data_IF_127611875338
#
_entry.id   IF_127611875338
#
_cell.length_a   1.000
_cell.length_b   1.000
_cell.length_c   1.000
_cell.angle_alpha   90.00
_cell.angle_beta   90.00
_cell.angle_gamma   90.00
#
_symmetry.space_group_name_H-M   'P 1'
#
loop_
_entity.id
_entity.type
_entity.pdbx_description
1 polymer ?
#
# COMPACT_ATOMS: atom_id res chain seq x y z
N UNK A 1 -76.11 32.71 11.15
CA UNK A 1 -76.50 33.02 9.78
C UNK A 1 -75.73 33.32 8.79
N UNK A 2 -75.79 32.99 7.55
CA UNK A 2 -75.32 33.13 6.26
C UNK A 2 -73.51 33.33 5.98
N UNK A 3 -73.17 32.34 5.16
CA UNK A 3 -71.61 32.82 4.42
C UNK A 3 -71.68 31.60 3.31
N UNK A 4 -72.14 31.48 2.35
CA UNK A 4 -71.66 31.97 0.93
C UNK A 4 -70.42 31.54 0.58
N UNK A 5 -70.28 30.30 0.00
CA UNK A 5 -69.51 30.09 -0.69
C UNK A 5 -68.63 31.39 -1.72
N UNK A 6 -67.54 30.93 -2.05
CA UNK A 6 -66.47 31.55 -2.78
C UNK A 6 -65.49 30.85 -3.58
N UNK A 7 -66.10 29.73 -4.55
CA UNK A 7 -64.96 29.42 -5.63
C UNK A 7 -63.61 30.19 -5.57
N UNK A 8 -62.25 30.07 -5.43
CA UNK A 8 -61.53 30.50 -5.67
C UNK A 8 -60.53 29.34 -6.94
N UNK A 9 -60.44 30.13 -8.07
CA UNK A 9 -59.79 29.37 -9.24
C UNK A 9 -58.51 29.29 -9.08
N UNK A 10 -57.88 27.70 -9.17
CA UNK A 10 -56.93 27.24 -9.06
C UNK A 10 -55.85 28.20 -10.34
N UNK A 11 -54.83 28.99 -10.09
CA UNK A 11 -53.61 29.78 -11.07
C UNK A 11 -52.21 28.74 -10.37
N UNK A 12 -51.98 27.64 -10.92
CA UNK A 12 -50.66 27.23 -10.89
C UNK A 12 -49.70 27.87 -11.14
N UNK A 13 -48.93 28.69 -10.69
CA UNK A 13 -47.47 29.13 -10.74
C UNK A 13 -46.54 28.16 -11.15
N UNK A 14 -46.28 27.40 -12.39
CA UNK A 14 -45.03 26.73 -12.84
C UNK A 14 -43.74 27.75 -12.61
N UNK A 15 -42.89 28.04 -11.31
CA UNK A 15 -42.19 28.23 -11.58
C UNK A 15 -40.47 27.45 -12.38
N UNK A 16 -40.61 27.59 -13.58
CA UNK A 16 -39.84 27.43 -14.62
C UNK A 16 -38.32 27.72 -13.66
N UNK A 17 -37.55 26.81 -13.09
CA UNK A 17 -35.84 26.72 -12.69
C UNK A 17 -35.52 26.78 -14.19
N UNK A 18 -34.95 28.06 -14.89
CA UNK A 18 -34.48 28.07 -15.94
C UNK A 18 -32.70 27.83 -15.48
N UNK A 19 -32.12 26.27 -15.96
CA UNK A 19 -30.91 26.20 -15.30
C UNK A 19 -30.14 27.12 -16.21
N UNK A 20 -29.47 27.98 -15.62
CA UNK A 20 -28.55 28.64 -16.46
C UNK A 20 -27.29 27.80 -16.15
N UNK A 21 -27.23 27.77 -17.73
CA UNK A 21 -26.25 26.86 -18.19
C UNK A 21 -24.37 27.61 -17.74
N UNK A 22 -24.37 27.18 -16.28
CA UNK A 22 -23.12 27.81 -15.73
C UNK A 22 -21.81 27.56 -16.91
N UNK A 23 -21.60 28.70 -16.87
CA UNK A 23 -19.51 28.82 -18.11
C UNK A 23 -18.98 27.98 -17.62
N UNK A 24 -18.87 26.60 -18.24
CA UNK A 24 -17.43 25.98 -18.11
C UNK A 24 -16.60 26.58 -18.25
N UNK A 25 -15.50 27.25 -17.82
CA UNK A 25 -14.67 27.50 -17.76
C UNK A 25 -13.38 26.66 -18.79
N UNK A 26 -12.77 26.86 -19.49
CA UNK A 26 -11.93 26.43 -20.50
C UNK A 26 -10.85 26.13 -19.97
N UNK A 27 -10.02 25.01 -19.92
CA UNK A 27 -8.91 25.06 -19.40
C UNK A 27 -8.75 23.91 -20.47
N UNK A 28 -6.55 24.04 -20.80
CA UNK A 28 -5.66 23.30 -21.20
C UNK A 28 -4.80 23.49 -21.01
N UNK A 29 -3.96 22.22 -21.09
CA UNK A 29 -2.63 21.36 -20.88
C UNK A 29 -3.25 20.37 -19.64
N UNK A 30 -2.29 19.83 -18.55
CA UNK A 30 -0.99 20.80 -18.53
C UNK A 30 0.31 20.53 -19.54
N UNK A 31 1.16 21.01 -19.65
CA UNK A 31 2.68 20.43 -20.33
C UNK A 31 3.14 19.82 -19.94
N UNK A 32 3.15 19.68 -18.42
CA UNK A 32 4.01 18.52 -17.54
C UNK A 32 3.33 18.66 -16.21
N UNK A 33 3.63 17.61 -15.99
CA UNK A 33 3.21 16.46 -14.96
C UNK A 33 3.81 15.93 -14.09
N UNK A 34 3.97 16.30 -12.27
CA UNK A 34 4.86 15.97 -11.45
C UNK A 34 4.11 15.24 -10.73
N UNK A 35 4.54 14.13 -10.45
CA UNK A 35 3.83 13.10 -8.93
C UNK A 35 4.84 12.83 -8.46
N UNK A 36 4.40 12.84 -6.94
CA UNK A 36 5.13 12.00 -5.86
C UNK A 36 4.46 11.73 -4.56
N UNK A 37 4.40 10.20 -4.73
CA UNK A 37 4.14 9.41 -3.49
C UNK A 37 4.85 9.11 -2.63
N UNK A 38 4.07 9.11 -1.31
CA UNK A 38 4.83 9.70 0.04
C UNK A 38 4.28 8.65 0.84
N UNK A 39 4.96 7.28 1.09
CA UNK A 39 4.75 6.06 2.16
C UNK A 39 5.76 6.12 3.49
N UNK A 40 4.69 5.98 3.96
CA UNK A 40 5.28 5.61 6.16
C UNK A 40 5.15 4.03 5.67
N UNK A 41 5.69 3.00 5.72
CA UNK A 41 6.06 2.09 6.13
C UNK A 41 6.38 1.37 7.82
N UNK A 42 5.66 0.30 8.29
CA UNK A 42 5.89 -0.10 9.89
C UNK A 42 6.38 -1.32 9.88
N UNK A 43 6.46 -1.61 11.02
CA UNK A 43 6.28 -2.99 11.66
C UNK A 43 7.23 -3.96 10.46
N UNK A 44 6.67 -5.43 10.15
CA UNK A 44 7.27 -5.98 8.64
C UNK A 44 7.22 -5.19 7.99
N UNK A 45 6.60 -4.18 7.08
CA UNK A 45 6.76 -3.52 5.97
C UNK A 45 7.69 -2.65 6.33
N UNK A 46 8.34 -2.00 6.95
CA UNK A 46 9.46 -1.48 7.17
C UNK A 46 10.96 -2.19 6.79
N UNK A 47 10.89 -3.52 6.83
CA UNK A 47 12.09 -4.14 7.34
C UNK A 47 12.04 -4.87 5.65
N UNK A 48 11.12 -4.89 4.82
CA UNK A 48 11.43 -5.01 3.22
C UNK A 48 10.67 -3.62 1.98
N UNK A 49 10.73 -2.51 3.39
CA UNK A 49 10.70 -1.02 2.13
C UNK A 49 12.11 -0.37 2.10
N UNK A 50 13.00 -1.13 2.96
CA UNK A 50 13.88 -0.29 3.19
C UNK A 50 15.12 -0.62 2.23
N UNK A 51 14.73 -1.45 1.15
CA UNK A 51 15.73 -1.84 -0.23
C UNK A 51 16.88 -2.50 0.22
N UNK A 52 17.32 -2.46 1.20
CA UNK A 52 18.31 -4.04 1.75
C UNK A 52 17.56 -5.95 1.32
N UNK A 53 18.46 -6.12 0.43
CA UNK A 53 18.35 -7.44 0.67
C UNK A 53 18.42 -7.93 2.16
N UNK A 54 18.26 -8.78 2.67
CA UNK A 54 18.23 -9.28 3.91
C UNK A 54 19.05 -9.44 4.06
N UNK A 55 20.19 -8.78 4.95
CA UNK A 55 21.62 -9.24 4.99
C UNK A 55 21.58 -9.14 6.64
N UNK A 56 22.73 -9.50 6.53
CA UNK A 56 23.56 -10.22 7.91
C UNK A 56 23.04 -9.22 9.05
N UNK A 57 23.15 -7.80 8.66
CA UNK A 57 22.65 -7.16 9.74
C UNK A 57 20.99 -6.86 10.13
N UNK A 58 20.18 -7.06 9.22
CA UNK A 58 18.71 -7.46 9.65
C UNK A 58 18.48 -8.63 10.56
N UNK A 59 19.17 -9.99 9.99
CA UNK A 59 18.76 -10.75 10.62
C UNK A 59 19.70 -10.72 12.01
N UNK A 60 21.01 -10.07 12.35
CA UNK A 60 21.64 -9.56 13.44
C UNK A 60 20.84 -8.81 14.57
N UNK A 61 20.02 -7.72 13.92
CA UNK A 61 19.48 -6.86 14.59
C UNK A 61 17.99 -7.91 15.30
N UNK A 62 17.17 -8.87 14.02
CA UNK A 62 16.40 -9.51 15.49
C UNK A 62 16.79 -10.72 15.83
N UNK A 63 18.41 -10.83 15.57
CA UNK A 63 18.96 -11.81 16.75
C UNK A 63 19.30 -11.52 17.71
N UNK A 64 19.61 -10.41 17.99
CA UNK A 64 19.59 -9.15 19.49
C UNK A 64 18.32 -8.70 19.93
N UNK A 65 17.52 -9.29 19.87
CA UNK A 65 15.62 -8.97 20.30
C UNK A 65 15.80 -7.90 19.13
N UNK A 66 15.73 -7.02 18.36
CA UNK A 66 15.25 -5.91 17.65
C UNK A 66 14.01 -6.31 16.94
N UNK A 67 12.99 -6.46 16.98
CA UNK A 67 11.99 -6.69 16.92
C UNK A 67 11.32 -5.97 15.71
N UNK A 68 10.14 -5.87 14.97
CA UNK A 68 9.65 -4.76 13.98
C UNK A 68 9.47 -4.19 14.41
N UNK A 69 8.99 -4.34 15.45
CA UNK A 69 7.90 -3.13 16.85
C UNK A 69 9.01 -1.80 16.83
N UNK A 70 8.34 -0.51 16.45
CA UNK A 70 8.59 0.37 16.24
C UNK A 70 9.70 0.85 15.25
N UNK A 71 9.95 0.07 13.98
CA UNK A 71 10.15 0.30 13.07
C UNK A 71 9.46 1.07 12.31
N UNK A 72 10.41 2.30 11.22
CA UNK A 72 9.17 3.07 10.32
C UNK A 72 10.62 3.05 9.82
N UNK A 73 10.11 3.12 8.41
CA UNK A 73 10.68 3.45 7.01
C UNK A 73 9.83 4.49 6.14
N UNK A 74 10.66 5.43 5.34
CA UNK A 74 10.20 6.57 4.51
C UNK A 74 10.21 5.93 3.22
N UNK A 75 9.20 5.63 2.10
CA UNK A 75 9.60 5.58 1.10
C UNK A 75 8.86 6.50 0.20
N UNK A 76 9.62 7.15 -1.49
CA UNK A 76 9.16 8.21 -2.28
C UNK A 76 9.34 7.76 -3.63
N UNK A 77 7.92 7.23 -4.28
CA UNK A 77 8.28 7.61 -5.79
C UNK A 77 7.76 8.87 -6.78
N UNK A 78 8.58 9.16 -7.46
CA UNK A 78 8.82 10.54 -8.00
C UNK A 78 8.52 10.03 -9.70
N UNK A 79 7.51 10.61 -10.27
CA UNK A 79 7.32 10.96 -11.43
C UNK A 79 7.30 11.96 -12.51
N UNK A 80 8.07 12.42 -13.14
CA UNK A 80 7.97 13.56 -14.04
C UNK A 80 7.91 13.07 -15.60
N UNK A 81 6.27 13.50 -16.20
CA UNK A 81 5.72 13.38 -17.66
C UNK A 81 5.23 14.96 -18.31
N UNK A 82 5.76 15.04 -19.20
CA UNK A 82 5.44 15.67 -20.54
C UNK A 82 4.90 15.58 -21.51
N UNK A 83 4.43 16.16 -22.40
CA UNK A 83 3.41 15.83 -23.60
C UNK A 83 4.73 16.98 -24.48
N UNK A 84 5.65 17.34 -24.08
CA UNK A 84 6.82 18.48 -24.87
C UNK A 84 8.05 17.23 -24.94
N UNK A 85 8.85 17.06 -25.88
CA UNK A 85 10.25 16.38 -26.31
C UNK A 85 11.42 17.62 -25.16
N UNK A 86 11.97 16.53 -24.85
CA UNK A 86 13.19 17.33 -24.07
C UNK A 86 14.25 18.00 -25.12
N UNK A 87 14.84 18.95 -24.11
CA UNK A 87 16.08 19.87 -25.07
C UNK A 87 17.21 19.43 -25.83
N UNK A 88 17.04 18.28 -24.60
CA UNK A 88 18.67 17.54 -24.71
C UNK A 88 18.34 15.66 -24.39
N UNK A 89 18.50 14.97 -25.30
CA UNK A 89 18.12 13.83 -24.75
C UNK A 89 18.89 13.25 -23.97
N UNK A 90 18.71 11.82 -23.12
CA UNK A 90 17.87 11.47 -22.76
C UNK A 90 16.93 12.38 -21.37
N UNK A 91 15.95 12.12 -21.26
CA UNK A 91 15.20 13.12 -20.01
C UNK A 91 15.98 13.12 -19.17
N UNK A 92 16.12 14.56 -18.04
CA UNK A 92 16.82 14.56 -17.00
C UNK A 92 16.22 15.45 -16.30
N UNK A 93 16.11 15.40 -14.90
CA UNK A 93 15.63 16.16 -14.06
C UNK A 93 16.54 16.03 -13.03
N UNK A 94 16.12 17.30 -12.06
CA UNK A 94 16.30 16.92 -10.56
C UNK A 94 15.28 17.65 -9.74
N UNK A 95 15.03 16.78 -8.88
CA UNK A 95 14.26 17.14 -6.98
C UNK A 95 14.88 18.03 -6.08
N UNK A 96 14.52 19.18 -5.98
CA UNK A 96 15.16 19.56 -4.74
C UNK A 96 14.58 20.01 -3.53
N UNK A 97 14.96 19.76 -2.45
CA UNK A 97 13.72 19.79 -1.19
C UNK A 97 14.49 21.15 -0.54
N UNK A 98 13.68 21.99 0.37
CA UNK A 98 14.13 22.90 0.84
C UNK A 98 13.25 23.20 2.13
N UNK A 99 13.83 22.80 3.05
CA UNK A 99 14.77 22.13 3.69
C UNK A 99 15.25 20.74 3.04
N UNK A 100 16.30 20.65 3.36
CA UNK A 100 16.79 19.50 2.50
C UNK A 100 16.29 18.03 3.56
N UNK A 101 15.37 17.29 2.55
CA UNK A 101 15.22 15.94 2.98
C UNK A 101 15.79 14.76 3.36
N UNK A 102 17.30 15.48 3.99
CA UNK A 102 18.52 14.09 3.99
C UNK A 102 18.89 13.23 3.13
N UNK A 103 18.02 13.36 1.60
CA UNK A 103 18.46 12.62 0.64
C UNK A 103 19.63 13.54 -0.14
N UNK A 104 20.61 14.38 0.09
CA UNK A 104 21.01 14.93 -0.69
C UNK A 104 20.75 16.13 -0.89
N UNK A 105 21.48 17.13 -2.44
CA UNK A 105 21.09 18.21 -2.39
C UNK A 105 19.70 18.15 -3.34
N UNK A 106 19.80 17.39 -3.88
CA UNK A 106 18.63 16.89 -4.90
C UNK A 106 18.61 15.44 -5.08
N UNK A 107 17.52 15.07 -5.55
CA UNK A 107 17.58 13.62 -6.16
C UNK A 107 17.19 13.70 -7.45
N UNK A 108 18.29 12.49 -8.50
CA UNK A 108 17.82 12.98 -9.80
C UNK A 108 16.49 11.98 -10.49
N UNK A 109 15.80 12.71 -11.53
CA UNK A 109 14.99 12.17 -12.16
C UNK A 109 15.56 11.85 -13.28
N UNK A 110 15.66 10.46 -13.87
CA UNK A 110 15.70 9.92 -15.21
C UNK A 110 15.29 9.56 -16.01
N UNK A 111 14.92 9.86 -17.42
CA UNK A 111 14.20 9.20 -18.03
C UNK A 111 15.19 7.97 -18.74
N UNK A 112 14.16 7.05 -19.92
CA UNK A 112 14.65 5.62 -20.30
C UNK A 112 15.66 6.14 -20.88
N UNK A 113 16.73 5.06 -21.55
CA UNK A 113 18.19 5.56 -22.65
C UNK A 113 17.07 5.40 -23.94
N UNK A 114 17.63 6.24 -24.54
CA UNK A 114 17.05 6.58 -26.07
C UNK A 114 17.73 4.88 -26.69
N UNK A 115 16.49 4.68 -27.38
CA UNK A 115 16.24 3.07 -27.88
C UNK A 115 16.27 2.15 -27.08
N UNK A 116 16.06 2.04 -25.60
CA UNK A 116 16.04 1.12 -24.39
C UNK A 116 14.35 1.14 -23.88
N UNK A 117 13.80 -0.01 -24.56
CA UNK A 117 12.43 -0.20 -24.14
C UNK A 117 12.88 -0.61 -22.55
N UNK A 118 11.75 0.18 -21.95
CA UNK A 118 11.59 0.23 -20.10
C UNK A 118 11.00 -1.14 -20.13
N UNK A 119 11.05 -2.64 -19.41
CA UNK A 119 10.00 -3.21 -19.48
C UNK A 119 8.95 -2.32 -18.58
N UNK A 120 7.52 -2.95 -18.81
CA UNK A 120 6.41 -2.03 -18.62
C UNK A 120 6.63 -2.07 -17.42
N UNK A 121 6.56 -0.83 -17.04
CA UNK A 121 6.24 -0.65 -15.48
C UNK A 121 4.67 -1.19 -14.71
N UNK A 122 5.48 -2.94 -13.97
CA UNK A 122 4.44 -4.03 -13.97
C UNK A 122 3.21 -4.05 -15.08
N UNK A 123 3.73 -4.54 -15.37
CA UNK A 123 2.76 -5.10 -16.55
C UNK A 123 2.02 -6.30 -15.77
N UNK A 124 0.98 -6.64 -15.92
CA UNK A 124 0.50 -7.49 -15.67
C UNK A 124 1.06 -9.09 -16.04
N UNK A 125 2.33 -8.83 -16.74
CA UNK A 125 2.57 -9.69 -17.34
C UNK A 125 3.60 -10.53 -15.89
N UNK A 126 2.91 -11.58 -15.83
CA UNK A 126 3.25 -13.13 -14.83
C UNK A 126 5.19 -12.75 -15.44
N UNK A 127 6.14 -13.06 -14.13
CA UNK A 127 7.37 -12.99 -14.79
C UNK A 127 7.45 -14.19 -15.27
N UNK A 128 8.67 -13.85 -16.57
CA UNK A 128 8.93 -14.91 -17.71
C UNK A 128 9.15 -16.64 -17.21
N UNK A 129 9.41 -16.77 -15.23
CA UNK A 129 9.49 -18.04 -14.87
C UNK A 129 8.56 -18.03 -13.59
N UNK A 130 7.20 -17.60 -14.20
CA UNK A 130 6.50 -17.45 -13.17
C UNK A 130 5.45 -19.13 -13.04
N UNK A 131 6.47 -19.82 -11.81
CA UNK A 131 5.79 -21.44 -11.75
C UNK A 131 4.42 -21.36 -11.91
N UNK A 132 3.49 -21.98 -12.36
CA UNK A 132 2.35 -21.73 -12.02
C UNK A 132 1.66 -22.33 -10.66
N UNK A 133 1.51 -21.28 -9.64
CA UNK A 133 1.17 -22.44 -8.39
C UNK A 133 0.04 -23.83 -8.78
N UNK A 134 0.66 -24.53 -8.03
CA UNK A 134 -0.43 -26.02 -8.58
C UNK A 134 -1.43 -25.93 -7.16
N UNK A 135 -2.58 -26.07 -7.36
CA UNK A 135 -3.94 -26.48 -6.20
C UNK A 135 -4.66 -25.17 -6.09
N UNK A 136 -5.37 -24.55 -5.34
CA UNK A 136 -6.16 -23.92 -5.16
C UNK A 136 -6.18 -22.58 -4.56
N UNK A 137 -6.71 -21.70 -4.99
CA UNK A 137 -6.33 -19.99 -4.15
C UNK A 137 -8.41 -19.97 -3.43
N UNK A 138 -8.37 -19.66 -2.73
CA UNK A 138 -9.79 -19.62 -1.63
C UNK A 138 -9.86 -18.05 -1.37
N UNK A 139 -10.64 -17.45 -1.80
CA UNK A 139 -10.74 -16.21 -1.58
C UNK A 139 -12.41 -15.80 -0.50
N UNK A 140 -11.37 -14.79 0.40
CA UNK A 140 -12.66 -14.82 1.71
C UNK A 140 -12.24 -12.99 1.41
N UNK A 141 -13.87 -12.65 1.69
CA UNK A 141 -13.85 -10.95 2.12
C UNK A 141 -14.69 -10.67 3.66
N UNK A 142 -14.40 -9.55 3.86
CA UNK A 142 -15.77 -9.45 5.18
C UNK A 142 -14.17 -8.87 6.24
N UNK A 143 -14.93 -8.13 7.20
CA UNK A 143 -14.59 -7.78 7.92
C UNK A 143 -15.70 -7.97 9.21
N UNK A 144 -15.57 -9.44 9.76
CA UNK A 144 -16.31 -9.79 10.79
C UNK A 144 -15.61 -11.58 11.36
N UNK A 145 -16.06 -11.79 12.26
CA UNK A 145 -16.20 -13.09 12.86
C UNK A 145 -15.96 -14.19 12.01
N UNK A 146 -17.26 -14.17 10.96
CA UNK A 146 -17.72 -15.71 10.25
C UNK A 146 -17.49 -15.31 8.48
N UNK A 147 -17.08 -15.82 7.97
CA UNK A 147 -17.32 -15.66 6.58
C UNK A 147 -18.99 -15.80 6.31
N UNK A 148 -18.81 -14.87 5.02
CA UNK A 148 -20.56 -14.41 4.89
C UNK A 148 -20.74 -15.41 3.76
N UNK A 149 -22.50 -15.64 3.56
CA UNK A 149 -22.78 -16.36 2.58
C UNK A 149 -21.99 -16.57 1.13
N UNK A 150 -21.58 -17.56 0.05
CA UNK A 150 -20.97 -17.48 -0.91
C UNK A 150 -19.18 -17.76 -0.70
N UNK A 151 -19.11 -17.80 0.48
CA UNK A 151 -17.31 -17.88 1.00
C UNK A 151 -17.03 -18.95 1.37
N UNK A 152 -15.44 -19.57 0.87
CA UNK A 152 -14.96 -18.91 -0.10
C UNK A 152 -15.21 -19.46 -1.56
N UNK A 153 -14.76 -17.87 -1.97
CA UNK A 153 -14.72 -18.41 -3.72
C UNK A 153 -13.39 -19.35 -4.33
N UNK A 154 -13.43 -20.55 -4.73
CA UNK A 154 -12.29 -21.60 -4.81
C UNK A 154 -12.34 -20.92 -6.37
N UNK A 155 -10.85 -21.21 -6.23
CA UNK A 155 -10.55 -20.46 -7.97
C UNK A 155 -9.01 -22.12 -7.86
N UNK A 156 -9.26 -22.90 -8.79
CA UNK A 156 -8.89 -24.02 -9.12
C UNK A 156 -7.83 -24.35 -9.83
N UNK A 157 -6.23 -23.50 -10.02
CA UNK A 157 -5.69 -23.44 -10.71
C UNK A 157 -5.54 -24.51 -12.04
N UNK A 158 -5.76 -25.83 -11.72
CA UNK A 158 -5.58 -27.53 -12.45
C UNK A 158 -6.81 -26.97 -13.75
N UNK A 159 -7.88 -25.94 -13.02
CA UNK A 159 -9.06 -25.90 -14.10
C UNK A 159 -8.91 -24.25 -15.14
N UNK A 160 -7.90 -23.63 -14.91
CA UNK A 160 -7.71 -22.85 -15.63
C UNK A 160 -7.00 -23.02 -16.99
N UNK A 161 -7.40 -22.55 -17.97
CA UNK A 161 -6.64 -22.90 -19.18
C UNK A 161 -5.30 -22.13 -19.58
N UNK A 162 -4.35 -22.71 -19.99
CA UNK A 162 -2.88 -21.82 -19.87
C UNK A 162 -3.05 -20.29 -20.17
N UNK A 163 -2.95 -19.60 -19.11
CA UNK A 163 -2.84 -17.97 -19.52
C UNK A 163 -4.12 -17.30 -19.29
N UNK A 164 -5.35 -17.94 -19.00
CA UNK A 164 -6.58 -17.48 -18.36
C UNK A 164 -6.73 -16.79 -17.06
N UNK A 165 -6.54 -15.92 -16.66
CA UNK A 165 -6.78 -15.74 -14.92
C UNK A 165 -8.07 -15.02 -14.97
N UNK A 166 -8.47 -16.08 -13.91
CA UNK A 166 -10.21 -16.02 -13.91
C UNK A 166 -10.93 -14.76 -13.94
N UNK A 167 -11.79 -14.64 -14.63
CA UNK A 167 -12.86 -13.26 -14.35
C UNK A 167 -12.84 -12.37 -12.92
N UNK A 168 -13.05 -11.39 -12.70
CA UNK A 168 -13.21 -10.60 -11.26
C UNK A 168 -12.35 -11.33 -10.23
N UNK A 169 -11.09 -12.21 -10.40
CA UNK A 169 -10.07 -12.18 -9.10
C UNK A 169 -9.66 -11.14 -8.58
N UNK A 170 -9.43 -10.19 -9.48
CA UNK A 170 -9.39 -8.36 -8.86
C UNK A 170 -9.60 -7.70 -9.19
N UNK A 171 -9.81 -6.96 -8.52
CA UNK A 171 -10.82 -5.48 -8.65
C UNK A 171 -11.11 -4.97 -9.71
N UNK A 172 -12.36 -4.66 -10.40
CA UNK A 172 -12.87 -4.47 -11.48
C UNK A 172 -13.09 -2.73 -11.78
N UNK A 173 -13.43 -2.37 -10.24
CA UNK A 173 -13.98 -1.50 -9.72
C UNK A 173 -13.19 -0.42 -9.28
N UNK A 174 -11.93 -0.73 -8.54
CA UNK A 174 -10.80 0.23 -7.74
C UNK A 174 -10.08 0.38 -8.81
N UNK A 175 -9.94 1.74 -9.18
CA UNK A 175 -8.66 2.29 -10.22
C UNK A 175 -7.27 2.31 -9.26
N UNK A 176 -6.48 1.26 -10.24
CA UNK A 176 -4.85 2.00 -10.20
C UNK A 176 -4.82 3.30 -10.64
N UNK A 177 -4.69 4.12 -9.47
CA UNK A 177 -4.47 5.70 -10.04
C UNK A 177 -2.93 6.02 -10.60
N UNK A 178 -2.43 6.16 -11.58
CA UNK A 178 -0.91 6.10 -11.64
C UNK A 178 -1.62 7.51 -13.02
N UNK A 179 -0.67 8.78 -12.99
CA UNK A 179 -1.77 9.66 -14.04
C UNK A 179 -0.54 10.01 -14.99
N UNK A 180 1.17 9.71 -13.93
CA UNK A 180 2.41 9.73 -15.01
C UNK A 180 2.75 8.86 -15.41
N UNK A 181 2.34 7.93 -16.67
CA UNK A 181 3.58 6.94 -16.84
C UNK A 181 4.16 7.09 -17.97
N UNK A 182 5.35 6.17 -18.17
CA UNK A 182 6.08 6.53 -19.39
C UNK A 182 4.88 6.42 -21.17
N UNK A 183 3.98 5.31 -20.93
CA UNK A 183 2.92 5.16 -21.93
C UNK A 183 2.04 6.37 -22.56
N UNK A 184 1.92 7.58 -21.45
CA UNK A 184 1.14 8.99 -21.92
C UNK A 184 1.85 10.15 -21.54
N UNK A 185 3.31 9.79 -21.78
CA UNK A 185 4.22 11.15 -22.21
C UNK A 185 5.46 10.96 -22.68
N UNK A 186 4.90 11.99 -23.82
CA UNK A 186 6.82 12.19 -24.73
C UNK A 186 7.87 12.19 -23.91
N UNK A 187 7.78 13.04 -23.18
CA UNK A 187 8.96 12.63 -22.10
C UNK A 187 8.51 12.40 -20.76
N UNK A 188 9.54 11.66 -20.32
CA UNK A 188 9.54 10.65 -18.53
C UNK A 188 10.56 10.73 -18.11
N UNK A 189 10.63 11.00 -16.42
CA UNK A 189 11.62 10.36 -16.14
C UNK A 189 11.23 10.31 -14.85
N UNK A 190 12.12 9.14 -13.79
CA UNK A 190 11.71 8.98 -12.24
C UNK A 190 12.76 8.51 -11.68
N UNK A 191 12.13 8.74 -10.43
CA UNK A 191 13.13 7.98 -9.36
C UNK A 191 12.11 7.40 -8.37
N UNK A 192 12.75 6.25 -7.17
CA UNK A 192 13.76 5.72 -7.82
C UNK A 192 14.22 5.29 -8.87
N UNK A 193 15.48 5.52 -9.38
CA UNK A 193 16.40 4.83 -10.63
C UNK A 193 17.90 4.10 -10.28
N UNK A 194 18.32 3.46 -11.45
CA UNK A 194 19.53 2.70 -11.65
C UNK A 194 20.56 3.60 -10.96
N UNK A 195 20.52 4.87 -10.85
CA UNK A 195 21.83 5.88 -10.35
C UNK A 195 21.51 5.71 -8.99
N UNK A 196 20.41 6.66 -8.52
CA UNK A 196 19.50 6.33 -7.23
C UNK A 196 18.14 6.14 -6.63
N UNK A 197 19.00 5.38 -5.54
CA UNK A 197 17.34 4.68 -4.77
C UNK A 197 17.13 5.17 -3.52
N UNK A 198 18.00 5.68 -2.86
CA UNK A 198 18.41 6.18 -1.47
C UNK A 198 17.16 6.68 -0.68
N UNK A 199 16.78 5.29 0.44
CA UNK A 199 15.69 5.48 1.00
C UNK A 199 15.85 6.75 1.83
N UNK A 200 14.93 7.61 2.30
CA UNK A 200 14.31 8.57 2.96
C UNK A 200 14.63 8.52 4.54
N UNK A 201 15.80 8.94 5.36
CA UNK A 201 15.82 8.28 6.83
C UNK A 201 14.16 8.31 7.42
N UNK A 202 14.04 7.44 8.31
CA UNK A 202 13.32 8.01 9.57
C UNK A 202 12.50 9.38 9.95
N UNK A 203 13.92 10.41 9.74
CA UNK A 203 13.49 11.74 10.16
C UNK A 203 14.05 12.50 9.19
N UNK A 204 13.81 12.21 8.00
CA UNK A 204 12.71 13.03 6.72
C UNK A 204 11.81 14.09 6.92
N UNK A 205 11.60 14.90 6.42
CA UNK A 205 10.85 15.66 6.15
C UNK A 205 10.32 16.20 4.81
N UNK A 206 9.48 16.41 4.38
CA UNK A 206 8.57 16.48 3.12
C UNK A 206 7.78 18.19 3.15
N UNK A 207 8.15 19.26 4.41
CA UNK A 207 7.48 20.22 4.74
C UNK A 207 8.55 21.43 4.36
N UNK A 208 7.98 21.99 3.26
CA UNK A 208 8.46 23.18 3.04
C UNK A 208 8.61 23.42 1.26
N UNK A 209 9.63 24.17 0.46
CA UNK A 209 9.40 24.49 -0.69
C UNK A 209 10.15 23.41 -1.55
N UNK A 210 9.41 22.91 -2.81
CA UNK A 210 10.00 21.68 -3.76
C UNK A 210 10.03 22.53 -5.23
N UNK A 211 11.82 22.50 -5.77
CA UNK A 211 11.74 22.58 -7.51
C UNK A 211 12.20 21.30 -7.83
N UNK A 212 11.53 20.90 -9.11
CA UNK A 212 11.49 20.10 -10.00
C UNK A 212 12.26 20.93 -11.39
N UNK A 213 13.66 20.62 -11.38
CA UNK A 213 14.65 21.32 -12.87
C UNK A 213 14.37 20.20 -13.51
N UNK A 214 14.28 20.58 -14.99
CA UNK A 214 14.04 19.41 -16.04
C UNK A 214 14.96 19.79 -17.14
N UNK A 215 15.47 19.19 -18.16
CA UNK A 215 15.72 19.43 -19.21
C UNK A 215 14.12 19.34 -20.55
N UNK A 216 13.31 19.56 -19.96
CA UNK A 216 11.95 19.65 -20.43
C UNK A 216 11.22 20.45 -19.67
N UNK A 217 10.44 21.36 -20.72
CA UNK A 217 9.43 22.41 -20.49
C UNK A 217 10.19 23.15 -18.63
N UNK A 218 9.26 24.09 -18.08
CA UNK A 218 9.51 25.10 -17.14
C UNK A 218 9.58 24.66 -15.74
N UNK A 219 10.40 25.01 -14.47
CA UNK A 219 10.77 24.50 -13.74
C UNK A 219 9.55 24.73 -12.89
N UNK A 220 8.88 23.20 -12.17
CA UNK A 220 7.85 22.93 -11.37
C UNK A 220 8.34 23.68 -9.79
N UNK A 221 7.61 24.00 -9.55
CA UNK A 221 7.47 24.73 -8.33
C UNK A 221 6.77 24.73 -7.17
N UNK A 222 6.67 24.07 -5.87
CA UNK A 222 5.27 24.36 -4.83
C UNK A 222 5.91 24.14 -3.25
N UNK A 223 5.20 24.11 -2.47
CA UNK A 223 5.34 24.38 -0.51
C UNK A 223 4.47 23.51 -0.40
N UNK A 224 5.03 22.13 -0.01
CA UNK A 224 3.84 21.66 1.02
C UNK A 224 3.87 22.06 2.25
N UNK A 225 2.85 21.39 2.72
CA UNK A 225 2.64 21.90 4.03
C UNK A 225 2.01 20.37 5.00
N UNK A 226 2.03 19.54 4.24
CA UNK A 226 2.42 18.00 4.62
C UNK A 226 3.06 17.41 4.66
N UNK A 227 3.62 16.59 6.16
CA UNK A 227 4.63 15.61 5.84
C UNK A 227 4.05 14.04 5.85
N UNK A 228 5.21 13.05 5.82
CA UNK A 228 4.72 11.68 5.71
C UNK A 228 3.86 11.59 6.89
N UNK A 229 2.92 10.62 6.34
CA UNK A 229 1.89 10.14 7.69
C UNK A 229 2.60 9.34 8.58
N UNK A 230 1.86 9.66 9.95
CA UNK A 230 2.26 8.89 11.22
C UNK A 230 2.84 7.25 10.61
N UNK A 231 3.55 6.73 11.39
CA UNK A 231 3.61 5.13 11.43
C UNK A 231 1.81 4.54 11.77
N UNK A 232 1.92 3.66 10.91
CA UNK A 232 0.68 2.56 11.25
C UNK A 232 1.18 1.34 12.00
N UNK A 233 0.53 1.30 12.95
CA UNK A 233 1.10 0.28 14.12
C UNK A 233 -0.35 -0.77 14.71
N UNK A 234 -0.35 -1.77 13.91
CA UNK A 234 -1.42 -3.23 14.11
C UNK A 234 -0.86 -4.41 15.11
N UNK A 235 -1.70 -4.42 15.48
CA UNK A 235 -1.92 -6.12 16.46
C UNK A 235 -2.91 -7.02 16.45
N UNK A 236 -2.53 -8.70 16.13
CA UNK A 236 -3.42 -9.35 16.14
C UNK A 236 -3.95 -10.24 17.19
N UNK A 237 -5.20 -10.50 17.38
CA UNK A 237 -5.44 -11.14 18.73
C UNK A 237 -6.14 -12.25 18.34
N UNK A 238 -6.02 -13.53 18.85
CA UNK A 238 -7.17 -14.71 18.67
C UNK A 238 -8.20 -14.97 19.39
N UNK A 239 -8.99 -14.85 19.13
CA UNK A 239 -10.65 -14.99 19.56
C UNK A 239 -10.82 -16.60 20.21
N UNK A 240 -11.74 -16.46 20.87
CA UNK A 240 -12.38 -18.00 21.72
C UNK A 240 -13.13 -18.68 20.16
N UNK A 241 -13.48 -17.72 19.36
CA UNK A 241 -15.03 -18.05 18.64
C UNK A 241 -13.81 -18.21 17.13
N UNK A 242 -12.44 -18.61 17.32
CA UNK A 242 -11.50 -18.83 16.32
C UNK A 242 -11.49 -17.80 15.32
N UNK A 243 -11.65 -16.65 15.29
CA UNK A 243 -11.52 -15.23 14.44
C UNK A 243 -9.65 -14.72 15.07
N UNK A 244 -9.56 -14.01 14.17
CA UNK A 244 -8.78 -12.98 14.66
C UNK A 244 -8.72 -11.44 14.30
N UNK A 245 -8.85 -10.73 15.54
CA UNK A 245 -8.75 -9.46 15.67
C UNK A 245 -7.56 -8.73 15.41
N UNK A 246 -7.81 -8.41 14.35
CA UNK A 246 -6.61 -6.98 13.92
C UNK A 246 -7.13 -5.74 14.52
N UNK A 247 -6.32 -5.24 15.31
CA UNK A 247 -6.64 -3.87 15.68
C UNK A 247 -5.36 -2.82 15.28
N UNK A 248 -5.57 -1.30 15.13
CA UNK A 248 -4.57 -0.59 14.93
C UNK A 248 -4.58 1.05 15.31
N UNK A 249 -3.83 1.37 15.63
CA UNK A 249 -3.72 2.94 16.00
C UNK A 249 -4.92 3.74 15.11
N UNK A 250 -5.17 4.75 15.84
CA UNK A 250 -6.04 5.83 14.70
C UNK A 250 -4.74 7.08 14.44
N UNK A 251 -5.20 7.19 12.76
CA UNK A 251 -4.32 8.18 12.20
C UNK A 251 -4.85 9.28 11.89
N UNK A 252 -4.86 10.55 12.08
CA UNK A 252 -5.53 11.42 12.18
C UNK A 252 -5.54 11.69 10.37
N UNK A 253 -4.88 11.77 9.62
CA UNK A 253 -4.48 12.09 8.94
C UNK A 253 -5.42 10.86 7.73
N UNK A 254 -5.68 9.76 8.06
CA UNK A 254 -5.99 9.10 7.69
C UNK A 254 -7.46 9.44 6.88
N UNK A 255 -7.64 8.45 5.18
CA UNK A 255 -9.31 9.06 4.79
C UNK A 255 -9.73 7.69 4.41
N UNK A 256 -9.12 6.88 5.17
CA UNK A 256 -9.76 4.76 5.25
C UNK A 256 -8.67 4.26 5.17
N UNK A 257 -8.95 3.23 5.18
CA UNK A 257 -8.36 1.85 5.52
C UNK A 257 -8.51 0.42 5.05
N UNK A 258 -7.95 -0.03 4.48
CA UNK A 258 -7.97 -1.57 3.86
C UNK A 258 -7.29 -2.43 4.35
N UNK A 259 -7.53 -3.91 4.85
CA UNK A 259 -6.78 -5.06 5.12
C UNK A 259 -6.80 -6.03 4.13
N UNK A 260 -5.53 -7.30 4.39
CA UNK A 260 -5.27 -7.89 3.36
C UNK A 260 -5.05 -9.30 3.98
N UNK A 261 -4.70 -10.16 3.88
CA UNK A 261 -3.81 -11.35 4.47
C UNK A 261 -3.60 -12.37 3.50
N UNK A 262 -2.66 -13.09 3.50
CA UNK A 262 -1.92 -14.19 2.73
C UNK A 262 -2.13 -15.19 3.27
N UNK A 263 -2.34 -16.37 3.36
CA UNK A 263 -2.12 -17.96 3.86
C UNK A 263 -1.68 -18.87 3.07
N UNK A 264 -1.53 -20.24 3.65
CA UNK A 264 -1.29 -21.06 2.43
C UNK A 264 -1.08 -22.23 3.52
N UNK A 265 -1.76 -23.21 2.72
CA UNK A 265 -1.85 -24.65 3.91
C UNK A 265 -1.10 -25.24 2.44
N UNK A 266 -0.21 -26.59 3.28
CA UNK A 266 0.26 -27.80 1.90
C UNK A 266 -1.23 -29.05 1.88
N UNK A 267 -1.23 -29.24 0.81
CA UNK A 267 -2.23 -30.48 0.78
C UNK A 267 -1.91 -31.82 0.45
N UNK A 268 0.04 -31.59 0.02
CA UNK A 268 0.88 -33.17 -0.52
C UNK A 268 0.90 -32.99 -2.40
N UNK A 269 0.60 -33.68 -2.60
CA UNK A 269 0.12 -34.26 -4.08
C UNK A 269 -0.74 -33.40 -4.95
N UNK A 270 -1.67 -33.02 -3.86
CA UNK A 270 -2.53 -32.39 -4.35
C UNK A 270 -2.50 -30.75 -4.82
N UNK A 271 -1.40 -30.18 -4.63
CA UNK A 271 -0.85 -28.89 -4.37
C UNK A 271 -1.67 -28.38 -3.30
N UNK A 272 -0.82 -27.22 -2.96
CA UNK A 272 -1.20 -26.78 -1.67
C UNK A 272 -2.41 -25.37 -1.85
N UNK A 273 -3.23 -24.91 -0.49
CA UNK A 273 -4.32 -24.37 -1.02
C UNK A 273 -3.42 -22.56 -0.22
N UNK A 274 -3.99 -21.90 -1.43
CA UNK A 274 -3.58 -20.57 -1.13
C UNK A 274 -4.83 -19.55 -0.64
N UNK A 275 -5.14 -18.97 0.13
CA UNK A 275 -5.84 -18.25 0.73
C UNK A 275 -5.50 -16.31 0.78
N UNK A 276 -6.49 -16.34 0.39
CA UNK A 276 -6.52 -14.66 0.21
C UNK A 276 -7.72 -14.12 0.84
N UNK A 277 -7.55 -13.07 2.09
CA UNK A 277 -8.63 -12.28 2.62
C UNK A 277 -8.29 -10.87 2.67
N UNK A 278 -9.33 -10.35 1.99
CA UNK A 278 -9.31 -8.76 2.31
C UNK A 278 -10.41 -8.33 3.35
N UNK A 279 -10.68 -7.20 4.11
CA UNK A 279 -11.59 -6.47 5.03
C UNK A 279 -12.14 -6.17 4.02
N UNK A 280 -12.70 -5.78 2.58
CA UNK A 280 -13.97 -5.56 2.09
C UNK A 280 -15.17 -6.07 2.00
N UNK A 281 -16.17 -5.32 2.74
CA UNK A 281 -17.47 -6.17 2.44
C UNK A 281 -17.95 -6.67 0.86
N UNK A 282 -17.02 -6.14 -0.15
CA UNK A 282 -17.31 -7.12 -1.12
C UNK A 282 -16.30 -7.55 -1.82
N UNK A 283 -16.25 -8.32 -2.86
CA UNK A 283 -15.29 -9.39 -3.35
C UNK A 283 -14.34 -8.42 -3.92
N UNK A 284 -13.90 -7.69 -3.75
CA UNK A 284 -12.36 -6.75 -4.01
C UNK A 284 -11.35 -6.92 -3.67
N UNK A 285 -10.54 -7.43 -4.51
CA UNK A 285 -8.75 -7.74 -4.00
C UNK A 285 -7.97 -7.18 -5.11
N UNK A 286 -6.85 -6.72 -4.68
CA UNK A 286 -5.68 -5.81 -5.55
C UNK A 286 -5.91 -4.34 -5.49
N UNK A 287 -6.12 -4.14 -7.23
CA UNK A 287 -5.31 -3.03 -7.28
C UNK A 287 -5.40 -2.26 -6.50
N UNK A 288 -6.26 -1.00 -7.26
CA UNK A 288 -5.45 0.20 -6.43
C UNK A 288 -5.30 0.30 -4.51
N UNK A 289 -6.23 -0.60 -4.73
CA UNK A 289 -6.35 -0.96 -2.44
C UNK A 289 -5.04 -1.13 -2.36
N UNK A 290 -4.07 -1.39 -2.90
CA UNK A 290 -2.05 -1.76 -2.67
C UNK A 290 -1.60 -0.13 -2.60
N UNK A 291 -2.40 0.89 -3.46
CA UNK A 291 -1.96 1.79 -3.92
C UNK A 291 -1.78 2.67 -3.09
N UNK A 292 -2.03 4.33 -3.47
CA UNK A 292 -2.04 5.22 -3.35
C UNK A 292 -3.54 5.72 -4.27
N UNK A 293 -4.99 5.99 -3.27
CA UNK A 293 -5.96 6.44 -3.66
C UNK A 293 -6.49 7.78 -3.33
N UNK A 294 -7.29 8.57 -4.19
CA UNK A 294 -7.31 9.84 -4.24
C UNK A 294 -8.66 10.07 -2.76
N UNK A 295 -8.36 10.96 -2.26
CA UNK A 295 -9.36 11.06 -1.23
C UNK A 295 -11.24 11.05 -1.50
N UNK A 296 -11.50 11.41 -2.57
CA UNK A 296 -12.74 11.27 -3.29
C UNK A 296 -12.74 10.07 -3.45
N UNK A 297 -11.95 9.33 -4.49
CA UNK A 297 -12.07 8.08 -4.46
C UNK A 297 -12.53 6.82 -2.91
N UNK A 298 -11.73 7.06 -1.74
CA UNK A 298 -11.86 6.40 -0.77
C UNK A 298 -13.07 6.87 -0.23
N UNK A 299 -13.12 8.25 -0.03
CA UNK A 299 -14.71 8.38 0.31
C UNK A 299 -16.12 7.59 -0.34
N UNK A 300 -15.97 7.64 -1.66
CA UNK A 300 -16.97 6.30 -2.42
C UNK A 300 -16.70 4.94 -1.90
N UNK A 301 -15.17 4.42 -1.84
CA UNK A 301 -15.58 3.15 -1.43
C UNK A 301 -15.76 3.03 -0.09
N UNK A 302 -15.40 3.71 0.70
CA UNK A 302 -16.28 3.86 1.98
C UNK A 302 -17.90 3.41 2.33
N UNK A 303 -18.34 4.51 1.31
CA UNK A 303 -19.61 4.65 1.32
C UNK A 303 -20.39 2.99 0.59
N UNK A 304 -19.37 2.58 -0.29
CA UNK A 304 -19.66 1.51 -0.44
C UNK A 304 -19.28 -0.08 0.01
N UNK A 305 -18.94 0.63 1.36
CA UNK A 305 -18.03 -0.83 2.33
C UNK A 305 -16.68 -1.80 1.53
N UNK A 306 -16.10 -0.98 0.56
CA UNK A 306 -15.19 -1.90 0.38
C UNK A 306 -13.89 -1.28 0.84
N UNK A 307 -13.43 -0.37 1.36
CA UNK A 307 -12.76 0.55 2.69
C UNK A 307 -13.26 0.65 3.35
N UNK A 308 -12.36 0.51 4.81
CA UNK A 308 -13.03 0.67 6.29
C UNK A 308 -12.86 2.62 6.52
N UNK A 309 -13.85 3.22 6.97
CA UNK A 309 -13.99 4.32 7.37
C UNK A 309 -12.50 4.43 8.34
N UNK A 310 -12.21 5.69 8.18
CA UNK A 310 -11.24 6.39 9.09
C UNK A 310 -11.34 6.37 10.26
N UNK A 311 -12.98 6.11 11.06
CA UNK A 311 -12.58 6.32 12.31
C UNK A 311 -12.63 4.87 12.88
N UNK A 312 -12.55 3.41 11.86
CA UNK A 312 -12.39 2.55 11.92
C UNK A 312 -10.99 2.16 12.78
N UNK A 313 -10.75 1.15 13.63
CA UNK A 313 -9.55 0.93 14.04
C UNK A 313 -9.82 -0.41 14.29
N UNK A 314 -10.48 -1.66 14.02
CA UNK A 314 -10.31 -2.86 14.01
C UNK A 314 -11.12 -3.42 13.19
N UNK A 315 -10.99 -4.50 12.85
CA UNK A 315 -11.21 -5.86 12.13
C UNK A 315 -11.46 -7.12 12.55
N UNK A 316 -12.16 -8.39 12.70
CA UNK A 316 -12.29 -9.34 12.45
C UNK A 316 -11.71 -10.20 11.46
N UNK A 317 -10.87 -11.25 11.09
CA UNK A 317 -10.49 -11.83 10.02
C UNK A 317 -11.62 -13.29 10.76
N UNK A 318 -12.47 -13.44 9.90
CA UNK A 318 -13.05 -14.74 9.85
C UNK A 318 -12.44 -16.22 10.49
N UNK A 319 -12.98 -16.47 11.46
CA UNK A 319 -12.33 -17.96 11.89
C UNK A 319 -12.13 -18.61 10.45
N UNK A 320 -13.02 -19.21 9.39
CA UNK A 320 -12.73 -19.75 8.28
C UNK A 320 -11.54 -19.77 7.49
N UNK A 321 -11.14 -18.32 7.63
CA UNK A 321 -9.59 -17.99 6.66
C UNK A 321 -8.86 -18.29 7.57
N UNK A 322 -8.28 -18.33 8.53
CA UNK A 322 -7.17 -18.97 9.61
C UNK A 322 -7.70 -20.64 9.10
N UNK A 323 -8.46 -21.31 9.77
CA UNK A 323 -9.29 -22.86 9.38
C UNK A 323 -8.21 -22.92 8.29
N UNK A 324 -8.52 -22.17 6.84
CA UNK A 324 -7.89 -22.87 6.03
C UNK A 324 -6.16 -22.14 5.47
N UNK A 325 -5.98 -21.05 5.92
CA UNK A 325 -4.74 -20.91 5.66
C UNK A 325 -3.74 -21.19 6.57
N UNK A 326 -4.07 -22.11 7.40
CA UNK A 326 -2.95 -22.87 8.13
C UNK A 326 -2.57 -22.31 9.65
N UNK A 327 -1.41 -22.46 10.23
CA UNK A 327 -0.94 -21.62 11.45
C UNK A 327 -0.96 -20.30 11.16
N UNK A 328 0.16 -19.86 10.22
CA UNK A 328 0.48 -18.48 9.59
C UNK A 328 0.07 -18.14 8.19
N UNK A 329 -0.73 -16.78 8.41
CA UNK A 329 -0.77 -15.54 7.35
C UNK A 329 0.48 -14.85 7.44
N UNK A 330 0.43 -13.83 6.41
CA UNK A 330 0.86 -12.34 6.34
C UNK A 330 -0.01 -11.83 5.88
N UNK A 331 0.07 -10.65 6.71
CA UNK A 331 -0.92 -9.82 6.78
C UNK A 331 -0.66 -8.21 6.36
N UNK A 332 -1.58 -7.50 5.41
CA UNK A 332 -1.09 -6.11 5.54
C UNK A 332 -2.21 -4.88 5.75
N UNK A 333 -1.93 -4.04 6.40
CA UNK A 333 -2.57 -3.13 6.66
C UNK A 333 -2.46 -1.84 5.75
N UNK A 334 -3.61 -1.12 5.00
CA UNK A 334 -3.06 0.31 4.49
C UNK A 334 -3.97 1.29 4.92
N UNK A 335 -3.44 2.48 5.05
CA UNK A 335 -3.88 3.87 5.37
C UNK A 335 -3.86 4.62 3.97
N UNK A 336 -4.86 4.91 3.63
CA UNK A 336 -5.00 5.71 2.62
C UNK A 336 -4.82 7.51 3.02
N UNK A 337 -4.27 8.00 2.23
CA UNK A 337 -3.89 9.26 3.16
C UNK A 337 -4.34 10.63 2.66
N UNK A 338 -4.14 11.88 2.68
CA UNK A 338 -4.28 13.04 1.96
C UNK A 338 -3.74 13.09 1.04
N UNK A 339 -4.28 13.98 -0.55
CA UNK A 339 -3.33 14.48 -1.29
C UNK A 339 -3.06 15.76 -0.97
N UNK A 340 -1.75 16.75 -1.89
CA UNK A 340 -2.01 18.00 -1.77
C UNK A 340 -1.87 18.26 -3.76
N UNK A 341 -2.58 18.99 -4.32
CA UNK A 341 -2.53 19.60 -5.61
C UNK A 341 -2.31 20.78 -6.21
N UNK A 342 -1.23 20.94 -7.16
CA UNK A 342 -0.71 22.14 -7.36
C UNK A 342 -0.76 22.43 -9.06
N UNK A 343 -1.07 23.57 -9.40
CA UNK A 343 -1.06 23.83 -10.79
C UNK A 343 -0.74 25.34 -10.84
N UNK A 344 0.47 25.45 -12.12
CA UNK A 344 0.72 26.64 -12.35
C UNK A 344 0.07 27.61 -13.61
N UNK A 345 -0.09 28.82 -14.44
CA UNK A 345 -0.62 29.46 -13.44
C UNK A 345 -1.91 29.10 -12.59
N UNK A 346 -2.03 29.83 -11.30
CA UNK A 346 -3.02 29.60 -10.73
C UNK A 346 -4.11 29.98 -11.08
N UNK A 347 -5.61 28.81 -11.08
CA UNK A 347 -6.67 28.93 -11.75
C UNK A 347 -7.05 30.50 -11.83
N UNK A 348 -7.61 31.30 -12.92
CA UNK A 348 -7.59 32.61 -13.04
C UNK A 348 -9.83 32.78 -12.33
N UNK A 349 -9.67 33.94 -12.18
CA UNK A 349 -11.58 34.04 -11.87
C UNK A 349 -12.10 34.00 -12.98
N UNK A 350 -13.44 33.67 -12.79
CA UNK A 350 -14.22 34.08 -13.86
C UNK A 350 -14.07 32.50 -14.90
N UNK A 351 -14.29 32.83 -16.19
CA UNK A 351 -14.57 32.45 -17.52
C UNK A 351 -13.16 32.50 -18.36
N UNK A 352 -12.12 32.95 -18.14
CA UNK A 352 -10.61 33.06 -18.68
C UNK A 352 -10.55 31.66 -19.01
N UNK A 353 -9.56 31.57 -20.09
CA UNK A 353 -9.23 30.16 -20.41
C UNK A 353 -8.17 30.12 -19.50
N UNK A 354 -8.07 28.50 -18.90
CA UNK A 354 -6.92 28.33 -17.86
C UNK A 354 -6.22 27.14 -18.36
N UNK A 355 -4.67 28.29 -19.05
CA UNK A 355 -3.94 27.71 -20.02
C UNK A 355 -2.32 27.04 -18.77
N UNK A 356 -2.92 25.69 -18.59
CA UNK A 356 -1.97 25.21 -17.46
C UNK A 356 -0.69 24.69 -17.93
N UNK A 357 0.38 25.43 -17.20
CA UNK A 357 1.65 24.78 -17.78
C UNK A 357 2.52 23.47 -17.25
N UNK A 358 2.25 23.52 -15.92
CA UNK A 358 2.24 22.63 -15.12
C UNK A 358 1.47 21.90 -14.01
N UNK A 359 1.37 20.70 -13.47
CA UNK A 359 0.89 20.51 -12.46
C UNK A 359 2.06 19.44 -11.33
N UNK A 360 1.78 19.56 -10.48
CA UNK A 360 1.85 18.60 -9.32
C UNK A 360 1.27 18.17 -8.30
N UNK A 361 1.62 16.78 -7.96
CA UNK A 361 0.51 16.16 -7.12
C UNK A 361 1.39 15.48 -6.44
N UNK A 362 0.91 15.30 -4.89
CA UNK A 362 1.08 14.79 -3.94
C UNK A 362 0.64 14.05 -3.35
N UNK A 363 0.99 12.70 -3.45
CA UNK A 363 -0.28 11.60 -2.29
C UNK A 363 0.18 10.96 -1.22
N UNK A 364 -0.08 10.42 -0.20
CA UNK A 364 0.00 10.51 1.16
C UNK A 364 -0.36 8.90 1.19
N UNK A 365 0.42 8.10 2.25
CA UNK A 365 -0.51 6.56 2.34
C UNK A 365 0.72 6.29 3.62
N UNK A 366 -0.04 5.30 4.99
CA UNK A 366 1.10 4.74 5.95
C UNK A 366 0.40 3.25 5.31
N UNK A 367 1.60 2.10 6.11
CA UNK A 367 1.16 0.56 5.79
C UNK A 367 1.92 0.00 6.45
N UNK A 368 1.57 -1.19 7.47
CA UNK A 368 2.05 -2.15 7.97
C UNK A 368 1.57 -3.37 7.44
N UNK A 369 3.04 -4.17 7.72
CA UNK A 369 2.64 -5.91 7.57
C UNK A 369 3.20 -6.53 8.57
N UNK A 370 2.10 -7.62 8.63
CA UNK A 370 2.16 -8.16 10.42
C UNK A 370 2.43 -9.72 10.15
N UNK A 371 2.94 -10.72 10.64
CA UNK A 371 2.60 -11.99 10.95
C UNK A 371 1.48 -12.26 11.79
N UNK A 372 0.24 -12.92 11.04
CA UNK A 372 -0.99 -12.90 11.46
C UNK A 372 -0.81 -15.06 12.38
N UNK A 373 -0.98 -15.24 13.59
CA UNK A 373 -0.99 -16.47 14.22
C UNK A 373 -0.30 -16.94 14.69
N UNK A 374 1.21 -15.62 14.10
CA UNK A 374 2.44 -16.54 15.58
C UNK A 374 1.75 -15.60 16.52
N UNK A 375 1.91 -16.07 17.82
CA UNK A 375 2.24 -15.14 19.12
C UNK A 375 3.56 -14.83 19.26
N UNK A 376 3.81 -13.48 18.79
CA UNK A 376 5.22 -12.93 18.93
C UNK A 376 5.23 -12.14 20.00
N UNK A 377 4.24 -11.47 20.79
CA UNK A 377 3.92 -10.90 21.84
C UNK A 377 4.43 -11.50 22.96
N UNK A 378 4.93 -13.00 22.86
CA UNK A 378 5.53 -13.94 24.07
C UNK A 378 7.00 -13.87 23.97
N UNK A 379 7.73 -13.73 22.43
CA UNK A 379 9.06 -13.54 22.63
C UNK A 379 9.52 -12.18 22.57
N UNK A 380 9.04 -10.78 22.86
CA UNK A 380 9.77 -9.75 23.06
C UNK A 380 10.14 -9.34 24.61
N UNK A 381 9.49 -10.40 25.41
CA UNK A 381 9.33 -10.22 26.84
C UNK A 381 10.56 -11.10 27.46
N UNK A 382 11.36 -11.66 27.13
CA UNK A 382 12.63 -12.67 27.73
C UNK A 382 13.65 -11.35 27.95
N UNK A 383 13.68 -9.99 27.93
CA UNK A 383 15.11 -9.69 28.36
C UNK A 383 14.65 -8.83 29.58
N UNK A 384 14.00 -9.75 31.00
CA UNK A 384 14.00 -9.38 32.39
C UNK A 384 15.28 -10.69 32.67
N UNK A 385 16.12 -10.15 33.76
CA UNK A 385 17.11 -11.11 35.04
C UNK A 385 15.82 -11.92 35.42
N UNK A 386 16.25 -13.33 34.68
CA UNK A 386 15.63 -14.63 35.27
C UNK A 386 16.77 -15.62 35.53
N UNK A 387 17.52 -15.67 37.04
CA UNK A 387 18.31 -16.52 37.03
C UNK A 387 18.35 -17.76 36.43
N UNK A 388 19.42 -17.92 36.21
CA UNK A 388 20.01 -19.56 35.47
C UNK A 388 19.05 -20.76 36.07
N UNK A 389 17.98 -21.74 35.84
CA UNK A 389 18.13 -22.88 36.24
C UNK A 389 18.88 -23.65 36.14
N UNK A 390 20.09 -23.87 37.32
CA UNK A 390 20.71 -24.75 37.35
C UNK A 390 20.42 -26.06 36.77
N UNK A 391 21.87 -26.29 35.67
CA UNK A 391 21.68 -27.48 35.03
C UNK A 391 22.04 -28.79 35.91
N UNK A 392 21.24 -29.98 35.66
CA UNK A 392 21.74 -31.06 36.34
C UNK A 392 22.94 -31.44 35.93
N UNK A 393 24.23 -32.11 36.78
CA UNK A 393 25.29 -32.68 36.41
C UNK A 393 25.39 -33.48 35.47
N UNK A 394 25.60 -33.47 34.06
CA UNK A 394 25.59 -34.95 33.50
C UNK A 394 26.85 -35.54 33.82
N UNK A 395 26.80 -37.02 34.24
CA UNK A 395 27.83 -37.88 34.38
C UNK A 395 28.55 -37.85 33.04
N UNK A 396 30.03 -37.97 33.47
CA UNK A 396 30.81 -38.02 32.49
C UNK A 396 31.00 -39.58 32.31
N UNK A 397 31.12 -39.71 30.73
CA UNK A 397 31.27 -40.92 29.85
C UNK A 397 32.99 -41.53 30.47
N UNK A 398 32.54 -42.42 31.39
CA UNK A 398 34.29 -43.62 31.34
C UNK A 398 34.56 -44.26 29.94
N UNK A 399 35.83 -43.48 29.52
CA UNK A 399 36.75 -44.44 28.74
C UNK A 399 37.45 -45.17 28.84
N UNK A 400 37.18 -46.38 28.38
CA UNK A 400 38.16 -47.62 28.54
C UNK A 400 39.79 -47.25 27.99
N UNK A 401 40.62 -48.32 28.22
CA UNK A 401 42.01 -47.79 27.51
C UNK A 401 41.83 -48.29 25.87
N UNK A 402 42.00 -47.37 24.85
CA UNK A 402 41.87 -47.88 23.13
C UNK A 402 40.61 -47.20 23.25
N UNK A 403 39.89 -46.37 23.64
CA UNK A 403 38.70 -46.15 23.59
C UNK A 403 37.29 -46.30 22.88
N UNK A 404 37.30 -47.36 23.18
CA UNK A 404 35.69 -47.84 23.07
C UNK A 404 35.28 -47.98 24.58
N UNK A 405 33.58 -47.73 24.13
CA UNK A 405 33.00 -47.26 25.28
C UNK A 405 32.07 -48.37 25.76
N UNK A 406 32.34 -48.84 27.14
CA UNK A 406 32.19 -49.86 28.11
C UNK A 406 30.77 -49.60 28.55
N UNK A 407 29.60 -50.12 28.51
CA UNK A 407 28.08 -50.24 29.00
C UNK A 407 28.32 -49.81 31.26
N UNK A 408 27.47 -49.67 31.24
CA UNK A 408 27.18 -48.19 32.29
C UNK A 408 27.44 -49.15 33.37
N UNK A 409 27.37 -51.07 33.70
CA UNK A 409 27.53 -51.88 34.74
C UNK A 409 29.07 -52.68 34.71
N UNK A 410 29.82 -52.09 33.97
CA UNK A 410 31.12 -52.31 34.17
C UNK A 410 32.08 -51.33 34.63
N UNK A 411 31.56 -50.40 34.76
CA UNK A 411 32.45 -49.03 35.23
C UNK A 411 32.65 -48.72 36.76
#
# INVERSE_FOLDING_TARGET
MRSILRLVSLSALAATLAAVPGSAQRTTGPKERYEMDAATASGFAAMTAGGGKPGLGSAMGMMFGGGPEGKVVHTLDLRLGSNQAPSNPPVRGEHYFEPQAKLGKSVPLLGPEPGKYMPREESDEMPQNFERPKGRMLLFWGCGAKAGPGQPVIIDFSKLAAGQMPPNLFTTTVPRVREVMTTNSKSYAAWPNNKSAKVPPADASLLGAHRVASNVGSDISFTLAQDYMPALNAQTTMQGDGSVLLRWNQLAPATGYVAWAFGGMDRGDAGGDIVWWTSSNAREFGGGLWDWLPPATVAKLVGQKVVMPPTQTSCAIPAEVRKAAGEMMFGNLNAFGPEANFAYPPKPAGNAVWDIDWTAKVRFRSHTALMIGADFAGMGSGGGDAATPAEKPRKKKCKGPLGIPLPPEAC
#
